data_IF_775411420429
#
_entry.id   IF_775411420429
#
_cell.length_a   1.000
_cell.length_b   1.000
_cell.length_c   1.000
_cell.angle_alpha   90.00
_cell.angle_beta   90.00
_cell.angle_gamma   90.00
#
_symmetry.space_group_name_H-M   'P 1'
#
loop_
_entity.id
_entity.type
_entity.pdbx_description
1 polymer ?
#
# COMPACT_ATOMS: atom_id res chain seq x y z
N UNK A 1 37.36 -12.65 76.96
CA UNK A 1 36.00 -12.84 78.06
C UNK A 1 34.74 -13.01 77.49
N UNK A 2 34.18 -14.21 76.76
CA UNK A 2 33.67 -15.29 77.24
C UNK A 2 32.10 -15.24 76.86
N UNK A 3 31.08 -15.83 76.35
CA UNK A 3 30.97 -17.01 75.75
C UNK A 3 30.13 -17.65 77.01
N UNK A 4 28.61 -18.26 76.50
CA UNK A 4 27.97 -18.87 75.40
C UNK A 4 26.78 -19.55 75.76
N UNK A 5 26.15 -19.57 75.12
CA UNK A 5 25.08 -20.91 74.93
C UNK A 5 23.72 -21.22 74.98
N UNK A 6 22.86 -20.58 73.41
CA UNK A 6 22.27 -22.06 72.83
C UNK A 6 21.55 -22.49 73.85
N UNK A 7 20.07 -22.82 73.07
CA UNK A 7 19.50 -24.23 72.64
C UNK A 7 18.11 -23.10 71.70
N UNK A 8 17.96 -23.32 70.44
CA UNK A 8 16.85 -23.48 69.25
C UNK A 8 16.27 -24.86 69.64
N UNK A 9 14.96 -24.93 68.38
CA UNK A 9 15.06 -25.28 67.52
C UNK A 9 13.58 -24.82 66.53
N UNK A 10 13.95 -24.60 65.38
CA UNK A 10 13.58 -24.23 64.27
C UNK A 10 11.83 -23.73 63.51
N UNK A 11 11.79 -23.01 62.67
CA UNK A 11 12.04 -22.94 61.31
C UNK A 11 12.29 -21.34 60.48
N UNK A 12 13.53 -21.95 60.25
CA UNK A 12 14.20 -21.41 58.42
C UNK A 12 13.94 -20.06 57.72
N UNK A 13 14.76 -18.66 58.33
CA UNK A 13 15.28 -18.04 57.54
C UNK A 13 15.84 -18.31 56.09
N UNK A 14 14.94 -17.29 54.66
CA UNK A 14 15.72 -16.51 54.07
C UNK A 14 17.06 -16.37 53.10
N UNK A 15 16.90 -16.05 51.70
CA UNK A 15 17.73 -14.91 51.42
C UNK A 15 18.71 -15.59 49.88
N UNK A 16 17.63 -14.38 49.05
CA UNK A 16 18.90 -13.56 47.78
C UNK A 16 20.22 -14.24 47.36
N UNK A 17 19.97 -14.36 45.71
CA UNK A 17 20.30 -13.43 45.03
C UNK A 17 19.98 -13.76 43.77
N UNK A 18 19.50 -13.28 42.35
CA UNK A 18 20.54 -12.42 41.71
C UNK A 18 20.00 -11.93 40.42
N UNK A 19 20.83 -10.48 40.35
CA UNK A 19 20.71 -9.37 38.97
C UNK A 19 20.05 -9.74 37.92
N UNK A 20 19.63 -8.39 37.18
CA UNK A 20 19.26 -8.27 36.61
C UNK A 20 19.72 -6.83 36.08
N UNK A 21 21.25 -6.70 35.08
CA UNK A 21 21.60 -5.81 34.30
C UNK A 21 20.72 -4.53 33.85
N UNK A 22 20.92 -3.55 34.02
CA UNK A 22 20.10 -2.22 33.34
C UNK A 22 21.08 -2.03 31.75
N UNK A 23 21.44 -2.43 31.26
CA UNK A 23 22.52 -1.92 30.27
C UNK A 23 21.21 -0.28 29.93
N UNK A 24 21.99 0.64 29.85
CA UNK A 24 21.69 2.01 29.23
C UNK A 24 22.16 1.72 27.79
N UNK A 25 20.90 1.48 26.55
CA UNK A 25 20.69 1.60 25.23
C UNK A 25 20.63 2.78 25.39
N UNK A 26 22.02 3.57 24.79
CA UNK A 26 21.72 4.66 24.43
C UNK A 26 21.62 4.77 22.52
N UNK A 27 20.48 4.84 22.47
CA UNK A 27 19.52 4.96 20.92
C UNK A 27 19.66 6.30 20.65
N UNK A 28 21.34 6.33 19.75
CA UNK A 28 21.30 7.57 19.65
C UNK A 28 20.36 8.15 18.11
N UNK A 29 18.94 8.66 18.72
CA UNK A 29 18.31 9.44 17.69
C UNK A 29 19.08 9.92 16.31
N UNK A 30 18.83 9.26 15.24
CA UNK A 30 19.41 9.78 14.29
C UNK A 30 18.47 11.14 13.98
N UNK A 31 18.63 12.21 14.27
CA UNK A 31 18.42 13.43 13.58
C UNK A 31 18.02 13.13 12.31
N UNK A 32 16.92 13.07 11.98
CA UNK A 32 16.48 13.38 10.46
C UNK A 32 16.29 15.57 11.04
N UNK A 33 16.77 15.62 10.18
CA UNK A 33 16.50 17.46 9.99
C UNK A 33 15.96 18.11 9.79
N UNK A 34 14.71 18.02 10.71
CA UNK A 34 13.27 18.61 9.77
C UNK A 34 13.86 20.18 9.33
N UNK A 35 14.13 19.88 7.63
CA UNK A 35 14.26 20.65 6.87
C UNK A 35 13.41 22.00 6.84
N UNK A 36 13.25 22.74 7.60
CA UNK A 36 12.20 24.56 7.44
C UNK A 36 12.09 24.93 5.91
N UNK A 37 11.04 24.49 5.30
CA UNK A 37 11.03 24.86 4.17
C UNK A 37 11.29 26.82 4.12
N UNK A 38 11.91 27.17 3.57
CA UNK A 38 12.26 28.35 2.84
C UNK A 38 10.58 28.78 1.62
N UNK A 39 10.28 29.52 1.81
CA UNK A 39 9.28 29.86 0.90
C UNK A 39 10.24 30.64 -0.01
N UNK A 40 10.59 29.91 -1.01
CA UNK A 40 10.61 29.91 -2.73
C UNK A 40 10.42 29.23 -3.00
N UNK A 41 8.55 28.84 -3.90
CA UNK A 41 8.08 28.16 -4.78
C UNK A 41 9.32 28.23 -5.96
N UNK A 42 10.25 27.12 -6.46
CA UNK A 42 10.42 26.95 -7.59
C UNK A 42 9.71 25.87 -8.20
N UNK A 43 9.84 26.36 -9.88
CA UNK A 43 9.43 25.33 -10.43
C UNK A 43 9.61 23.97 -10.36
N UNK A 44 10.32 23.59 -10.11
CA UNK A 44 11.76 22.27 -9.13
C UNK A 44 10.48 21.33 -8.64
N UNK A 45 9.44 22.41 -8.12
CA UNK A 45 8.90 21.69 -6.52
C UNK A 45 7.55 20.84 -7.24
N UNK A 46 7.36 21.31 -8.80
CA UNK A 46 5.79 20.19 -9.15
C UNK A 46 6.35 18.87 -9.96
N UNK A 47 5.23 18.07 -9.89
CA UNK A 47 5.42 16.84 -10.39
C UNK A 47 4.20 16.30 -10.97
N UNK A 48 4.75 15.83 -12.29
CA UNK A 48 3.34 15.55 -13.17
C UNK A 48 2.86 13.75 -12.85
N UNK A 49 1.71 14.25 -12.62
CA UNK A 49 1.19 12.83 -12.37
C UNK A 49 0.09 12.33 -13.23
N UNK A 50 0.58 11.18 -13.50
CA UNK A 50 -0.94 10.38 -14.93
C UNK A 50 -1.65 9.49 -13.94
N UNK A 51 -3.19 10.32 -14.20
CA UNK A 51 -4.02 9.22 -13.31
C UNK A 51 -4.70 8.67 -14.23
N UNK A 52 -4.94 7.37 -15.05
CA UNK A 52 -5.83 6.87 -16.13
C UNK A 52 -7.04 6.95 -15.61
N UNK A 53 -7.56 6.66 -13.95
CA UNK A 53 -9.20 6.94 -13.39
C UNK A 53 -9.27 5.65 -12.90
N UNK A 54 -7.84 4.85 -12.42
CA UNK A 54 -8.26 3.78 -11.99
C UNK A 54 -7.42 3.73 -10.32
N UNK A 55 -8.46 3.16 -9.29
CA UNK A 55 -7.87 2.47 -7.82
C UNK A 55 -7.18 3.66 -7.15
N UNK A 56 -6.28 3.25 -6.40
CA UNK A 56 -5.96 4.64 -4.97
C UNK A 56 -5.01 5.07 -5.52
N UNK A 57 -4.90 5.95 -6.33
CA UNK A 57 -3.73 7.11 -6.31
C UNK A 57 -3.80 8.38 -5.53
N UNK A 58 -4.58 8.56 -4.49
CA UNK A 58 -4.82 9.04 -3.35
C UNK A 58 -3.58 8.82 -2.78
N UNK A 59 -3.33 7.82 -2.40
CA UNK A 59 -1.85 7.46 -1.51
C UNK A 59 -0.69 7.78 -2.16
N UNK A 60 -0.39 7.96 -3.61
CA UNK A 60 0.51 8.43 -4.43
C UNK A 60 0.62 9.94 -4.24
N UNK A 61 -0.42 10.35 -4.46
CA UNK A 61 -1.09 11.96 -4.51
C UNK A 61 -0.08 12.96 -2.54
N UNK A 62 -0.50 11.90 -1.80
CA UNK A 62 -0.38 11.87 -0.53
C UNK A 62 1.14 11.84 -0.02
N UNK A 63 2.26 10.83 -0.88
CA UNK A 63 3.11 10.89 -0.42
C UNK A 63 4.30 11.72 -1.06
N UNK A 64 3.82 12.05 -1.95
CA UNK A 64 3.88 13.34 -2.67
C UNK A 64 3.98 14.69 -2.13
N UNK A 65 2.92 15.30 -1.78
CA UNK A 65 2.33 16.20 -0.90
C UNK A 65 3.65 16.46 0.43
N UNK A 66 3.33 14.82 1.03
CA UNK A 66 4.19 14.85 2.34
C UNK A 66 5.49 15.04 2.27
N UNK A 67 6.00 14.67 0.80
CA UNK A 67 7.23 14.67 0.95
C UNK A 67 8.03 16.57 0.31
N UNK A 68 6.92 17.39 0.64
CA UNK A 68 6.59 18.92 0.27
C UNK A 68 6.81 19.35 -1.28
N UNK A 69 6.26 18.50 -2.30
CA UNK A 69 5.98 18.63 -3.75
C UNK A 69 4.43 18.74 -4.02
N UNK A 70 4.48 19.63 -5.01
CA UNK A 70 3.18 19.93 -5.61
C UNK A 70 2.86 19.19 -6.72
N UNK A 71 1.36 18.98 -7.34
CA UNK A 71 1.11 18.13 -8.08
C UNK A 71 0.44 18.50 -9.08
N UNK A 72 0.98 18.34 -10.29
CA UNK A 72 0.10 19.06 -11.74
C UNK A 72 -0.58 17.60 -12.22
N UNK A 73 -1.45 17.16 -12.46
CA UNK A 73 -2.70 16.10 -12.92
C UNK A 73 -2.20 16.35 -14.22
N UNK A 74 -1.88 15.05 -15.15
CA UNK A 74 -1.95 15.04 -16.22
C UNK A 74 -3.55 15.15 -17.16
N UNK A 75 -3.48 15.95 -18.21
CA UNK A 75 -5.14 15.86 -19.15
C UNK A 75 -4.68 15.65 -20.15
N UNK A 76 -4.06 15.77 -20.93
CA UNK A 76 -3.94 15.74 -22.06
C UNK A 76 -1.85 15.34 -22.13
N UNK A 77 -1.80 15.00 -23.61
CA UNK A 77 -0.20 14.14 -24.17
C UNK A 77 0.55 15.62 -23.94
N UNK A 78 0.08 16.69 -23.87
CA UNK A 78 1.18 17.79 -24.10
C UNK A 78 1.48 18.02 -22.65
N UNK A 79 0.74 17.55 -21.47
CA UNK A 79 1.53 17.89 -19.91
C UNK A 79 2.20 16.75 -20.17
N UNK A 80 2.17 15.75 -20.18
CA UNK A 80 3.32 14.71 -20.30
C UNK A 80 5.03 15.15 -21.15
N UNK A 81 4.14 15.37 -22.32
CA UNK A 81 5.83 15.83 -22.89
C UNK A 81 6.23 17.32 -22.40
N UNK A 82 5.49 17.88 -21.98
CA UNK A 82 6.27 19.32 -20.89
C UNK A 82 6.67 19.19 -19.25
N UNK A 83 6.59 17.81 -18.93
CA UNK A 83 6.45 17.62 -17.57
C UNK A 83 8.02 17.33 -17.34
N UNK A 84 8.49 18.01 -15.75
CA UNK A 84 9.96 18.31 -15.75
C UNK A 84 10.27 16.61 -14.99
N UNK A 85 9.22 16.38 -14.70
CA UNK A 85 9.39 14.97 -13.80
C UNK A 85 7.84 14.38 -14.13
N UNK A 86 7.90 12.90 -14.22
CA UNK A 86 6.49 12.07 -14.51
C UNK A 86 6.72 10.82 -13.78
N UNK A 87 5.47 10.48 -12.98
CA UNK A 87 5.11 9.51 -12.24
C UNK A 87 3.66 9.05 -12.51
N UNK A 88 4.01 7.91 -13.05
CA UNK A 88 2.71 7.05 -13.45
C UNK A 88 2.77 5.90 -13.17
N UNK A 89 1.51 5.90 -11.54
CA UNK A 89 1.10 5.25 -11.01
C UNK A 89 0.06 4.72 -11.49
N UNK A 90 0.08 2.85 -11.51
CA UNK A 90 -1.10 2.48 -11.91
C UNK A 90 -1.41 0.94 -10.84
N UNK A 91 -2.61 0.66 -10.90
CA UNK A 91 -3.67 -0.30 -10.21
C UNK A 91 -4.32 -0.94 -11.05
N UNK A 92 -4.47 -2.19 -11.29
CA UNK A 92 -6.01 -2.76 -12.30
C UNK A 92 -5.52 -3.22 -13.62
N UNK A 93 -6.35 -3.65 -14.22
CA UNK A 93 -6.00 -4.72 -15.36
C UNK A 93 -5.16 -3.75 -16.55
N UNK A 94 -4.48 -4.08 -16.68
CA UNK A 94 -3.64 -3.87 -17.56
C UNK A 94 -3.95 -3.41 -19.29
N UNK A 95 -5.06 -4.21 -19.83
CA UNK A 95 -5.42 -4.32 -20.86
C UNK A 95 -6.23 -2.65 -20.95
N UNK A 96 -7.28 -2.53 -19.61
CA UNK A 96 -7.61 -1.47 -19.35
C UNK A 96 -7.33 0.02 -19.24
N UNK A 97 -5.63 -0.30 -18.85
CA UNK A 97 -5.21 0.87 -18.98
C UNK A 97 -4.10 1.36 -20.07
N UNK A 98 -3.38 0.58 -21.16
CA UNK A 98 -3.86 0.38 -22.49
C UNK A 98 -4.44 0.80 -22.79
N UNK A 99 -6.19 0.03 -23.05
CA UNK A 99 -6.85 0.63 -23.55
C UNK A 99 -7.34 2.45 -23.73
N UNK A 100 -7.55 2.93 -22.17
CA UNK A 100 -7.41 4.67 -21.77
C UNK A 100 -6.24 5.26 -22.75
N UNK A 101 -4.97 5.03 -22.52
CA UNK A 101 -3.83 5.51 -22.81
C UNK A 101 -3.85 5.36 -24.71
N UNK A 102 -3.99 4.66 -25.07
CA UNK A 102 -4.41 4.54 -26.70
C UNK A 102 -5.28 5.77 -27.46
N UNK A 103 -6.22 5.26 -26.45
CA UNK A 103 -7.72 6.16 -26.79
C UNK A 103 -7.46 7.83 -26.86
N UNK A 104 -6.75 8.51 -25.64
CA UNK A 104 -6.38 9.63 -25.35
C UNK A 104 -5.07 10.26 -26.03
N UNK A 105 -3.96 9.15 -26.96
CA UNK A 105 -3.32 9.73 -27.24
C UNK A 105 -1.65 9.57 -26.24
N UNK A 106 -2.09 9.65 -25.11
CA UNK A 106 -0.99 9.33 -24.19
C UNK A 106 -0.17 8.30 -24.15
N UNK A 107 -0.23 7.53 -24.67
CA UNK A 107 0.57 6.07 -24.60
C UNK A 107 1.58 6.35 -25.92
N UNK A 108 1.36 7.31 -26.79
CA UNK A 108 2.71 7.73 -28.08
C UNK A 108 3.76 8.45 -27.25
N UNK A 109 2.56 9.73 -26.27
CA UNK A 109 3.59 11.18 -26.07
C UNK A 109 4.63 10.23 -24.48
N UNK A 110 3.93 9.42 -23.76
CA UNK A 110 4.66 8.55 -22.81
C UNK A 110 6.22 7.57 -23.46
N UNK A 111 6.04 7.37 -24.35
CA UNK A 111 7.22 6.70 -25.48
C UNK A 111 7.87 7.63 -25.62
N UNK A 112 7.86 9.01 -26.34
CA UNK A 112 8.33 9.96 -26.06
C UNK A 112 9.16 10.44 -25.20
N UNK A 113 8.50 10.62 -24.41
CA UNK A 113 9.12 11.17 -23.13
C UNK A 113 9.90 10.26 -22.63
N UNK A 114 9.68 9.23 -22.45
CA UNK A 114 10.50 7.99 -22.01
C UNK A 114 12.09 7.75 -23.16
N UNK A 115 11.62 7.91 -24.11
CA UNK A 115 12.88 7.77 -25.01
C UNK A 115 13.82 8.94 -25.46
N UNK A 116 13.31 9.96 -24.76
CA UNK A 116 13.85 11.43 -24.31
C UNK A 116 15.04 11.15 -23.27
N UNK A 117 15.09 10.34 -22.36
CA UNK A 117 15.42 9.81 -21.18
C UNK A 117 15.26 10.60 -19.93
N UNK A 118 13.90 11.60 -20.24
CA UNK A 118 13.24 12.06 -19.28
C UNK A 118 13.24 11.24 -17.88
N UNK A 119 13.20 12.08 -16.57
CA UNK A 119 12.51 11.85 -15.35
C UNK A 119 11.68 11.08 -15.32
N UNK A 120 11.07 10.13 -15.26
CA UNK A 120 9.87 9.15 -15.49
C UNK A 120 9.96 8.03 -14.35
N UNK A 121 9.54 7.61 -13.23
CA UNK A 121 8.94 6.45 -12.42
C UNK A 121 7.25 6.16 -12.58
N UNK A 122 7.76 4.96 -12.87
CA UNK A 122 6.76 3.72 -13.35
C UNK A 122 6.24 3.34 -12.11
N UNK A 123 5.10 2.92 -11.30
CA UNK A 123 4.73 2.31 -10.27
C UNK A 123 3.68 1.22 -10.63
N UNK A 124 4.18 -0.25 -10.37
CA UNK A 124 3.13 -1.20 -9.95
C UNK A 124 2.86 -1.95 -11.69
N UNK A 125 1.45 -1.28 -12.05
CA UNK A 125 1.37 -1.16 -13.62
C UNK A 125 1.80 -0.19 -14.21
N UNK A 126 2.37 0.39 -14.01
CA UNK A 126 3.61 1.41 -14.57
C UNK A 126 4.73 0.92 -14.82
N UNK A 127 5.56 -0.08 -13.98
CA UNK A 127 6.13 -0.73 -14.36
C UNK A 127 5.66 -1.57 -15.59
N UNK A 128 4.77 -2.33 -15.55
CA UNK A 128 4.42 -3.63 -16.47
C UNK A 128 4.08 -3.10 -17.81
N UNK A 129 3.88 -1.86 -17.94
CA UNK A 129 2.57 -1.47 -19.03
C UNK A 129 4.15 -0.98 -20.25
N UNK A 130 5.71 -0.86 -19.48
CA UNK A 130 6.77 -0.61 -20.33
C UNK A 130 7.22 -1.83 -21.27
N UNK A 131 6.81 -3.45 -20.68
CA UNK A 131 6.77 -4.21 -21.45
C UNK A 131 6.62 -4.45 -22.78
N UNK A 132 6.49 -5.36 -23.66
CA UNK A 132 5.84 -5.20 -25.13
C UNK A 132 4.41 -6.17 -24.79
N UNK A 133 3.86 -6.95 -23.68
CA UNK A 133 2.98 -7.61 -23.52
C UNK A 133 2.66 -7.95 -21.85
N UNK A 134 1.28 -7.84 -21.65
CA UNK A 134 0.64 -9.13 -20.72
C UNK A 134 -0.15 -10.38 -20.90
N UNK A 135 -0.25 -11.37 -20.60
CA UNK A 135 -1.05 -12.27 -20.35
C UNK A 135 -2.72 -12.40 -19.79
N UNK A 136 -2.67 -10.85 -19.13
CA UNK A 136 -3.61 -10.24 -18.62
C UNK A 136 -5.13 -10.44 -19.20
N UNK A 137 -5.50 -11.31 -19.27
CA UNK A 137 -6.98 -11.23 -20.18
C UNK A 137 -6.55 -11.76 -21.50
N UNK A 138 -5.88 -12.32 -22.23
CA UNK A 138 -5.19 -12.77 -23.13
C UNK A 138 -4.05 -11.63 -23.54
N UNK A 139 -3.37 -11.96 -24.50
CA UNK A 139 -2.19 -11.44 -24.81
C UNK A 139 -2.42 -9.79 -25.19
N UNK A 140 -2.04 -8.71 -24.56
CA UNK A 140 -2.53 -7.51 -24.66
C UNK A 140 -0.89 -6.92 -24.84
N UNK A 141 -1.03 -5.77 -25.78
CA UNK A 141 0.26 -5.19 -26.13
C UNK A 141 0.29 -4.24 -25.26
N UNK A 142 1.66 -3.84 -24.64
CA UNK A 142 2.28 -2.61 -24.10
C UNK A 142 2.92 -1.48 -24.39
N UNK A 143 3.66 -1.03 -24.31
CA UNK A 143 4.25 0.33 -24.54
C UNK A 143 5.61 -0.35 -25.41
N UNK A 144 5.69 -1.31 -25.45
CA UNK A 144 6.91 -2.11 -25.92
C UNK A 144 8.37 -1.93 -25.66
N UNK A 145 8.45 -0.38 -24.43
CA UNK A 145 10.21 -0.22 -24.17
C UNK A 145 11.02 -1.30 -23.99
N UNK A 146 10.41 -2.22 -23.26
CA UNK A 146 11.07 -3.12 -22.93
C UNK A 146 10.93 -4.48 -23.44
N UNK A 147 11.92 -5.79 -23.69
CA UNK A 147 12.07 -6.70 -24.25
C UNK A 147 10.91 -7.40 -23.05
N UNK A 148 10.33 -8.32 -23.31
CA UNK A 148 9.24 -9.23 -22.88
C UNK A 148 7.91 -9.15 -22.37
N UNK A 149 7.18 -10.44 -21.89
CA UNK A 149 6.12 -10.79 -21.75
C UNK A 149 5.47 -10.45 -20.12
N UNK A 150 4.53 -9.72 -19.50
CA UNK A 150 4.26 -9.76 -18.26
C UNK A 150 3.13 -10.93 -17.92
N UNK A 151 3.84 -11.95 -17.19
CA UNK A 151 2.55 -13.08 -17.20
C UNK A 151 2.64 -13.50 -15.80
N UNK A 152 1.64 -14.53 -15.36
CA UNK A 152 0.89 -14.52 -14.29
C UNK A 152 1.72 -15.26 -13.51
N UNK A 153 1.83 -14.83 -12.09
CA UNK A 153 3.11 -16.29 -10.94
C UNK A 153 2.20 -17.59 -11.31
N UNK A 154 2.95 -18.25 -11.27
CA UNK A 154 3.02 -19.78 -11.14
C UNK A 154 2.32 -20.39 -9.95
N UNK A 155 1.45 -20.99 -9.32
CA UNK A 155 0.86 -21.32 -8.42
C UNK A 155 0.75 -22.40 -8.13
N UNK A 156 1.13 -23.34 -8.68
CA UNK A 156 1.91 -24.66 -9.02
C UNK A 156 2.76 -25.02 -8.49
N UNK A 157 3.99 -23.71 -7.96
CA UNK A 157 5.15 -23.92 -7.26
C UNK A 157 4.62 -23.69 -5.96
N UNK A 158 3.25 -23.65 -5.30
CA UNK A 158 3.24 -23.88 -4.14
C UNK A 158 3.02 -22.63 -3.29
N UNK A 159 3.21 -21.31 -4.03
CA UNK A 159 3.13 -19.92 -4.20
C UNK A 159 1.65 -19.28 -3.87
N UNK A 160 1.44 -18.22 -3.37
CA UNK A 160 -0.39 -18.33 -3.26
C UNK A 160 0.03 -17.03 -4.33
N UNK A 161 -1.19 -16.79 -4.97
CA UNK A 161 -1.02 -15.75 -5.94
C UNK A 161 -2.71 -15.15 -5.90
N UNK A 162 -2.75 -14.01 -6.08
CA UNK A 162 -1.69 -12.54 -5.86
C UNK A 162 -0.30 -13.29 -4.67
N UNK A 163 0.49 -12.41 -5.04
CA UNK A 163 1.79 -12.27 -4.34
C UNK A 163 1.53 -10.89 -3.24
N UNK A 164 1.19 -11.10 -2.20
CA UNK A 164 0.54 -10.07 -0.97
C UNK A 164 1.64 -9.96 -0.09
N UNK A 165 2.17 -8.83 0.38
CA UNK A 165 2.95 -8.33 1.54
C UNK A 165 4.76 -7.60 1.11
N UNK A 166 5.09 -7.99 2.01
CA UNK A 166 6.45 -7.50 2.12
C UNK A 166 7.62 -8.18 1.72
N UNK A 167 7.95 -8.00 0.64
CA UNK A 167 9.47 -8.85 0.13
C UNK A 167 10.64 -8.03 0.27
N UNK A 168 11.71 -8.42 -0.23
CA UNK A 168 13.15 -7.96 0.29
C UNK A 168 13.39 -8.40 -1.40
N UNK A 169 14.57 -7.05 -1.86
CA UNK A 169 14.92 -7.10 -3.01
C UNK A 169 16.55 -7.63 -3.15
N UNK A 170 16.44 -8.22 -4.66
CA UNK A 170 17.94 -8.49 -4.63
C UNK A 170 18.68 -7.38 -5.77
N UNK A 171 19.48 -6.30 -5.61
CA UNK A 171 19.72 -5.79 -5.75
C UNK A 171 20.24 -5.41 -7.18
N UNK A 172 20.48 -5.71 -8.45
CA UNK A 172 21.57 -6.37 -9.32
C UNK A 172 22.12 -5.24 -9.76
N UNK A 173 21.63 -4.29 -9.83
CA UNK A 173 22.45 -2.58 -10.36
C UNK A 173 22.68 -1.96 -9.40
N UNK A 174 23.39 -0.11 -9.31
CA UNK A 174 22.94 0.79 -8.49
C UNK A 174 21.91 1.51 -9.01
N UNK A 175 20.80 2.17 -8.64
CA UNK A 175 19.87 2.82 -8.95
C UNK A 175 19.79 3.99 -8.87
N UNK A 176 20.00 4.60 -7.93
CA UNK A 176 20.04 5.54 -6.73
C UNK A 176 18.75 6.03 -6.14
N UNK A 177 17.69 5.62 -6.39
CA UNK A 177 16.36 5.31 -5.85
C UNK A 177 16.60 4.34 -4.87
N UNK A 178 17.24 3.40 -5.10
CA UNK A 178 17.11 2.03 -3.85
C UNK A 178 18.22 1.93 -2.93
N UNK A 179 18.72 3.25 -2.67
CA UNK A 179 19.97 2.93 -2.16
C UNK A 179 19.52 2.66 -0.81
N UNK A 180 18.77 3.03 -0.19
CA UNK A 180 18.36 2.98 1.31
C UNK A 180 17.19 1.64 1.45
N UNK A 181 16.90 0.96 0.62
CA UNK A 181 15.62 -0.02 0.25
C UNK A 181 16.81 -1.68 0.88
N UNK A 182 18.15 -1.26 0.43
CA UNK A 182 19.20 -2.56 0.90
C UNK A 182 18.95 -3.38 2.19
N UNK A 183 18.70 -4.35 2.26
CA UNK A 183 17.92 -5.37 3.14
C UNK A 183 17.03 -4.91 3.68
N UNK A 184 16.16 -3.76 3.37
CA UNK A 184 14.39 -3.60 4.05
C UNK A 184 13.58 -4.24 3.14
N UNK A 185 12.35 -4.72 3.67
CA UNK A 185 11.09 -5.31 3.16
C UNK A 185 10.43 -3.79 2.42
N UNK A 186 9.64 -4.29 1.22
CA UNK A 186 9.15 -3.54 0.12
C UNK A 186 7.27 -3.96 -0.04
N UNK A 187 6.73 -3.48 -0.05
CA UNK A 187 5.31 -3.76 -0.52
C UNK A 187 5.03 -4.13 -1.86
N UNK A 188 4.44 -5.47 -1.49
CA UNK A 188 4.30 -6.53 -3.45
C UNK A 188 2.51 -6.67 -2.98
N UNK A 189 1.83 -5.98 -4.39
CA UNK A 189 0.43 -6.91 -4.14
C UNK A 189 0.18 -6.90 -5.85
N UNK A 190 0.62 -8.19 -6.30
CA UNK A 190 0.63 -8.26 -7.54
C UNK A 190 0.07 -9.91 -8.01
N UNK A 191 -0.32 -9.90 -9.50
CA UNK A 191 -0.64 -11.16 -9.91
C UNK A 191 -0.17 -11.65 -10.83
N UNK A 192 0.69 -10.96 -11.62
CA UNK A 192 1.29 -10.73 -12.66
C UNK A 192 2.85 -10.21 -12.32
N UNK A 193 3.82 -10.67 -13.49
CA UNK A 193 5.41 -10.09 -12.89
C UNK A 193 6.19 -10.47 -14.88
N UNK A 194 7.05 -9.79 -14.68
CA UNK A 194 8.28 -10.07 -15.48
C UNK A 194 9.19 -10.55 -15.48
N UNK A 195 9.77 -11.49 -16.26
CA UNK A 195 10.76 -12.40 -16.03
C UNK A 195 12.12 -11.51 -16.33
N UNK A 196 12.99 -11.56 -15.70
CA UNK A 196 14.81 -11.54 -16.18
C UNK A 196 14.88 -11.90 -17.41
N UNK A 197 15.43 -11.72 -18.27
CA UNK A 197 16.41 -12.62 -19.87
C UNK A 197 17.31 -11.49 -19.51
N UNK A 198 18.15 -12.28 -20.99
CA UNK A 198 19.13 -11.77 -21.63
C UNK A 198 18.86 -10.04 -22.71
N UNK A 199 17.29 -10.50 -23.04
CA UNK A 199 17.20 -9.41 -23.67
C UNK A 199 16.72 -7.97 -23.08
N UNK A 200 16.65 -8.24 -21.86
CA UNK A 200 15.82 -7.05 -20.84
C UNK A 200 17.13 -6.38 -19.49
N UNK A 201 17.93 -7.34 -20.11
CA UNK A 201 19.38 -7.30 -18.47
C UNK A 201 19.55 -5.81 -18.43
N UNK A 202 19.98 -4.89 -19.50
CA UNK A 202 20.16 -3.71 -19.37
C UNK A 202 19.43 -2.92 -18.16
N UNK A 203 17.82 -3.05 -18.39
CA UNK A 203 17.13 -2.43 -17.31
C UNK A 203 17.05 -3.21 -16.11
N UNK A 204 17.93 -3.87 -16.23
CA UNK A 204 16.69 -4.75 -14.56
C UNK A 204 18.05 -4.30 -13.77
N UNK A 205 17.01 -3.07 -12.54
CA UNK A 205 18.16 -2.71 -11.47
C UNK A 205 17.98 -3.48 -9.66
N UNK A 206 16.81 -4.38 -9.87
CA UNK A 206 16.49 -5.22 -9.05
C UNK A 206 15.72 -6.72 -9.60
N UNK A 207 15.85 -7.56 -9.27
CA UNK A 207 14.95 -8.79 -9.08
C UNK A 207 14.16 -8.69 -7.43
N UNK A 208 13.27 -9.58 -7.45
CA UNK A 208 12.76 -10.51 -6.26
C UNK A 208 12.47 -11.78 -6.38
N UNK A 209 12.68 -12.92 -4.98
CA UNK A 209 12.03 -14.03 -5.18
C UNK A 209 10.91 -13.86 -4.76
N UNK A 210 10.01 -14.50 -4.77
CA UNK A 210 8.27 -14.92 -4.96
C UNK A 210 8.33 -16.42 -5.65
N UNK A 211 8.13 -17.89 -5.50
CA UNK A 211 8.39 -19.03 -6.22
C UNK A 211 9.23 -18.82 -7.42
N UNK A 212 8.87 -17.73 -8.22
CA UNK A 212 9.65 -17.45 -9.18
C UNK A 212 11.00 -16.43 -9.05
N UNK A 213 12.11 -16.29 -9.59
CA UNK A 213 12.52 -14.50 -9.82
C UNK A 213 11.99 -14.12 -10.58
N UNK A 214 11.55 -12.26 -10.29
CA UNK A 214 10.91 -11.69 -10.76
C UNK A 214 11.68 -10.37 -11.10
N UNK A 215 11.72 -9.17 -11.80
CA UNK A 215 11.95 -8.36 -12.05
C UNK A 215 11.12 -7.53 -10.94
N UNK A 216 11.71 -6.59 -10.02
CA UNK A 216 11.12 -5.55 -9.07
C UNK A 216 11.19 -4.56 -9.51
N UNK A 217 12.30 -4.08 -10.25
CA UNK A 217 12.58 -2.87 -10.45
C UNK A 217 13.35 -2.61 -11.93
N UNK A 218 13.33 -1.87 -12.59
CA UNK A 218 14.21 -1.21 -13.90
C UNK A 218 14.73 -0.01 -13.75
N UNK A 219 15.95 0.51 -14.40
CA UNK A 219 16.53 1.54 -14.44
C UNK A 219 17.31 1.76 -16.37
N UNK A 220 17.16 2.60 -16.92
CA UNK A 220 17.60 3.08 -17.99
C UNK A 220 17.56 4.50 -17.96
N UNK A 221 19.02 5.07 -17.74
CA UNK A 221 18.96 6.92 -17.87
C UNK A 221 18.05 7.16 -16.72
N UNK A 222 17.49 7.97 -16.79
CA UNK A 222 16.05 9.00 -15.95
C UNK A 222 15.33 8.13 -15.69
N UNK A 223 14.68 7.18 -16.43
CA UNK A 223 13.87 6.34 -16.22
C UNK A 223 13.72 4.81 -15.32
N UNK A 224 13.10 5.27 -14.32
CA UNK A 224 12.93 4.38 -13.20
C UNK A 224 11.44 3.43 -13.42
N UNK A 225 11.58 2.39 -12.64
CA UNK A 225 9.83 2.00 -12.84
C UNK A 225 10.26 0.34 -11.46
N UNK A 226 9.41 0.50 -10.98
CA UNK A 226 9.18 -0.37 -9.56
C UNK A 226 7.89 -1.38 -9.50
N UNK A 227 8.47 -2.45 -8.93
CA UNK A 227 6.86 -3.39 -9.07
C UNK A 227 6.32 -3.43 -8.15
N UNK A 228 6.99 -3.08 -6.59
CA UNK A 228 6.53 -2.88 -5.42
C UNK A 228 6.09 -1.26 -5.20
N UNK A 229 5.12 -0.83 -4.49
CA UNK A 229 4.60 0.44 -4.02
C UNK A 229 5.24 1.27 -3.31
N UNK A 230 6.24 2.28 -3.80
CA UNK A 230 6.62 2.95 -2.69
C UNK A 230 5.73 3.44 -1.74
N UNK A 231 4.61 4.34 -1.71
CA UNK A 231 3.92 4.75 -1.63
C UNK A 231 2.99 4.05 -0.07
N UNK A 232 3.32 2.63 -0.21
CA UNK A 232 2.65 1.35 0.46
C UNK A 232 3.80 0.92 1.41
N UNK A 233 4.73 1.02 1.19
CA UNK A 233 6.65 0.43 1.87
C UNK A 233 6.71 1.30 2.58
N UNK A 234 6.07 1.90 3.41
CA UNK A 234 6.58 3.09 4.85
C UNK A 234 8.05 3.75 4.59
N UNK A 235 8.39 4.31 5.58
CA UNK A 235 9.43 5.47 5.38
C UNK A 235 10.51 4.76 4.17
N UNK A 236 10.65 3.61 4.35
CA UNK A 236 11.73 2.54 2.91
C UNK A 236 11.29 3.53 1.89
N UNK A 237 9.76 3.49 1.24
CA UNK A 237 9.20 3.70 0.02
C UNK A 237 9.06 5.18 -0.14
N UNK A 238 8.56 5.93 1.20
CA UNK A 238 9.30 7.38 1.11
C UNK A 238 10.80 7.57 0.38
N UNK A 239 11.15 7.47 1.26
CA UNK A 239 13.10 7.86 0.41
C UNK A 239 13.16 7.17 -1.06
N UNK A 240 12.41 6.27 -1.31
CA UNK A 240 12.51 6.08 -2.79
C UNK A 240 12.05 6.67 -3.58
N UNK A 241 10.94 7.60 -3.23
CA UNK A 241 10.56 8.61 -3.91
C UNK A 241 10.89 9.72 -3.48
N UNK A 242 11.31 10.34 -2.49
CA UNK A 242 12.30 11.45 -2.11
C UNK A 242 13.48 11.51 -2.58
N UNK A 243 14.29 10.28 -3.43
CA UNK A 243 15.24 10.28 -4.41
C UNK A 243 14.99 10.47 -5.86
N UNK A 244 14.18 9.67 -5.67
CA UNK A 244 13.31 9.74 -7.56
C UNK A 244 13.13 11.63 -7.79
N UNK A 245 12.43 12.23 -6.43
CA UNK A 245 12.19 13.97 -6.83
C UNK A 245 13.36 14.71 -6.76
N UNK A 246 14.49 14.64 -6.38
CA UNK A 246 15.45 15.12 -5.91
C UNK A 246 16.20 15.48 -7.08
N UNK A 247 16.36 16.34 -7.65
CA UNK A 247 17.42 16.45 -8.92
C UNK A 247 18.74 16.63 -8.77
N UNK A 248 19.46 15.95 -7.89
CA UNK A 248 20.89 16.32 -7.39
C UNK A 248 21.78 14.59 -7.46
N UNK A 249 22.22 14.42 -8.13
CA UNK A 249 22.98 13.39 -8.08
C UNK A 249 23.81 12.91 -6.98
N UNK A 250 22.84 11.74 -6.71
CA UNK A 250 23.72 11.44 -5.23
C UNK A 250 24.97 10.84 -5.46
N UNK A 251 26.32 11.04 -4.68
CA UNK A 251 27.13 10.62 -4.62
C UNK A 251 26.85 9.12 -4.11
N UNK A 252 26.59 7.76 -4.92
CA UNK A 252 26.31 6.69 -4.20
C UNK A 252 27.04 6.02 -3.40
N UNK A 253 26.70 5.91 -1.87
CA UNK A 253 27.11 5.48 -1.17
C UNK A 253 26.88 3.99 -1.19
N UNK A 254 27.73 2.61 -0.63
CA UNK A 254 27.80 1.15 -0.81
C UNK A 254 26.54 1.14 -0.40
N UNK A 255 25.35 0.53 -1.50
CA UNK A 255 24.07 -0.07 -0.51
C UNK A 255 24.56 -0.78 0.65
N UNK A 256 23.73 -0.69 1.44
CA UNK A 256 23.59 -1.21 3.20
C UNK A 256 23.22 -2.60 3.28
N UNK A 257 23.98 -3.52 3.45
CA UNK A 257 23.82 -4.63 3.48
C UNK A 257 22.68 -5.12 4.38
N UNK A 258 21.30 -5.15 4.53
CA UNK A 258 20.34 -5.54 5.38
C UNK A 258 20.13 -7.09 5.64
N UNK A 259 19.26 -7.49 6.11
CA UNK A 259 19.18 -9.44 6.95
C UNK A 259 18.07 -9.63 6.10
N UNK A 260 17.09 -8.82 5.19
CA UNK A 260 15.85 -8.96 4.70
C UNK A 260 16.22 -9.74 3.40
N UNK A 261 15.66 -11.14 3.30
CA UNK A 261 16.03 -12.11 2.29
C UNK A 261 15.01 -12.58 1.74
N UNK A 262 13.53 -12.45 2.54
CA UNK A 262 12.45 -13.87 2.15
C UNK A 262 11.24 -12.78 2.33
N UNK A 263 9.91 -13.19 1.86
CA UNK A 263 8.75 -12.64 2.28
C UNK A 263 8.51 -12.58 3.88
N UNK A 264 8.61 -11.67 4.47
CA UNK A 264 7.73 -11.13 5.65
C UNK A 264 6.99 -11.91 6.36
N UNK A 265 6.71 -12.14 7.66
CA UNK A 265 5.57 -12.42 8.22
C UNK A 265 4.90 -10.53 8.60
N UNK A 266 3.24 -11.28 8.00
CA UNK A 266 2.68 -9.98 7.91
C UNK A 266 1.75 -9.34 8.66
N UNK A 267 2.03 -8.47 10.09
CA UNK A 267 1.17 -7.81 11.39
C UNK A 267 0.17 -7.00 10.67
N UNK A 268 -0.98 -7.47 10.85
CA UNK A 268 -1.92 -6.64 10.23
C UNK A 268 -2.65 -5.91 11.75
N UNK A 269 -2.68 -4.58 12.21
CA UNK A 269 -3.82 -4.09 12.70
C UNK A 269 -5.13 -3.79 12.79
N UNK A 270 -6.08 -4.28 13.45
CA UNK A 270 -7.26 -4.55 13.07
C UNK A 270 -7.93 -3.14 14.28
N UNK A 271 -9.34 -2.28 13.74
CA UNK A 271 -9.98 -1.58 14.73
C UNK A 271 -11.35 -1.35 14.10
N UNK A 272 -12.36 -1.56 15.01
CA UNK A 272 -13.57 -1.64 14.67
C UNK A 272 -13.83 0.07 14.54
N UNK A 273 -14.88 -0.10 13.84
CA UNK A 273 -14.86 1.45 13.23
C UNK A 273 -16.49 2.08 13.93
N UNK A 274 -17.36 2.37 14.82
CA UNK A 274 -18.72 2.69 15.15
C UNK A 274 -18.98 4.09 15.36
N UNK A 275 -20.00 4.30 15.38
CA UNK A 275 -21.14 5.89 15.78
C UNK A 275 -21.40 5.57 17.04
N UNK A 276 -20.48 6.76 17.90
CA UNK A 276 -21.42 6.69 19.00
C UNK A 276 -22.63 7.22 19.58
N UNK A 277 -23.29 7.19 20.68
CA UNK A 277 -24.91 8.13 20.62
C UNK A 277 -25.02 9.64 20.32
N UNK A 278 -23.74 10.23 20.14
CA UNK A 278 -23.74 11.37 19.76
C UNK A 278 -23.45 11.85 18.02
N UNK A 279 -23.14 10.60 16.98
CA UNK A 279 -23.22 10.33 16.09
C UNK A 279 -21.81 10.44 15.69
N UNK A 280 -20.67 10.50 16.33
CA UNK A 280 -19.31 10.93 16.50
C UNK A 280 -18.94 9.63 16.06
N UNK A 281 -17.67 9.33 15.32
CA UNK A 281 -16.92 7.95 14.59
C UNK A 281 -15.92 7.95 16.01
N UNK A 282 -15.94 6.51 16.47
CA UNK A 282 -15.41 6.18 17.73
C UNK A 282 -14.72 4.74 17.69
N UNK A 283 -13.60 4.22 18.09
CA UNK A 283 -12.77 3.00 18.01
C UNK A 283 -13.47 2.57 19.33
N UNK A 284 -13.82 1.04 19.23
CA UNK A 284 -14.05 -0.02 20.58
C UNK A 284 -13.15 -0.71 20.12
N UNK A 285 -12.91 -1.29 21.98
CA UNK A 285 -12.71 -2.70 22.15
C UNK A 285 -12.91 -3.75 22.52
N UNK A 286 -12.86 -5.05 21.31
CA UNK A 286 -13.97 -6.17 21.20
C UNK A 286 -12.96 -7.19 21.59
N UNK A 287 -12.78 -7.58 23.14
CA UNK A 287 -12.32 -9.22 22.98
C UNK A 287 -13.87 -9.51 23.95
N UNK A 288 -14.82 -8.77 24.26
CA UNK A 288 -15.74 -9.27 24.74
C UNK A 288 -17.10 -8.37 24.21
N UNK A 289 -18.23 -9.20 24.10
CA UNK A 289 -19.42 -8.35 22.83
C UNK A 289 -20.00 -7.50 23.96
N UNK A 290 -19.60 -7.30 25.03
CA UNK A 290 -19.85 -6.14 25.89
C UNK A 290 -19.28 -4.71 25.64
N UNK A 291 -19.60 -4.01 24.82
CA UNK A 291 -19.07 -2.54 23.90
C UNK A 291 -19.35 -1.32 25.07
N UNK A 292 -20.40 -1.60 25.98
CA UNK A 292 -21.09 -0.53 26.83
C UNK A 292 -19.90 -0.53 28.24
N UNK A 293 -19.98 0.45 29.07
CA UNK A 293 -19.42 0.63 30.17
C UNK A 293 -20.41 0.31 31.21
N UNK A 294 -20.04 -0.69 31.95
CA UNK A 294 -20.52 -0.58 33.14
C UNK A 294 -21.03 0.32 34.19
N UNK A 295 -21.51 1.55 33.69
CA UNK A 295 -21.92 3.10 34.11
C UNK A 295 -22.99 3.26 34.08
N UNK A 296 -23.62 4.47 34.70
CA UNK A 296 -24.78 5.03 35.40
C UNK A 296 -25.29 5.17 33.56
N UNK A 297 -24.75 4.79 32.51
CA UNK A 297 -25.22 6.16 31.50
C UNK A 297 -24.85 5.11 30.16
N UNK A 298 -24.33 3.91 30.51
CA UNK A 298 -24.14 2.56 29.50
C UNK A 298 -23.31 3.05 28.29
N UNK A 299 -22.99 4.15 28.44
CA UNK A 299 -21.91 4.37 26.94
C UNK A 299 -20.86 3.23 26.36
N UNK A 300 -20.63 3.42 24.57
CA UNK A 300 -20.13 3.16 24.16
C UNK A 300 -18.52 3.20 24.82
N UNK A 301 -17.62 2.18 24.59
CA UNK A 301 -16.70 2.56 25.71
C UNK A 301 -15.41 2.67 24.37
N UNK A 302 -14.78 3.84 24.43
CA UNK A 302 -14.25 4.89 23.24
C UNK A 302 -12.86 4.77 23.62
N UNK A 303 -11.69 4.08 22.50
CA UNK A 303 -10.71 3.96 22.44
C UNK A 303 -9.70 5.31 21.60
N UNK A 304 -10.06 6.09 21.31
CA UNK A 304 -10.31 7.42 20.61
C UNK A 304 -10.67 7.28 19.08
N UNK A 305 -10.24 8.37 18.65
CA UNK A 305 -10.36 8.47 16.97
C UNK A 305 -9.75 7.52 16.24
N UNK A 306 -10.90 6.99 15.40
CA UNK A 306 -10.47 5.73 13.90
C UNK A 306 -8.75 6.12 13.46
N UNK A 307 -8.51 7.80 12.95
CA UNK A 307 -7.60 8.49 12.09
C UNK A 307 -6.41 8.41 13.24
N UNK A 308 -6.51 8.48 14.73
CA UNK A 308 -4.80 8.60 15.82
C UNK A 308 -4.70 7.66 15.48
N UNK A 309 -5.91 6.48 16.03
CA UNK A 309 -5.08 4.98 16.37
C UNK A 309 -5.00 4.45 14.92
N UNK A 310 -5.09 4.80 14.15
CA UNK A 310 -4.94 3.80 12.70
C UNK A 310 -2.84 4.33 12.63
N UNK A 311 -2.63 5.60 12.82
CA UNK A 311 -1.66 6.52 12.85
C UNK A 311 -0.71 5.96 14.13
N UNK A 312 -1.09 5.33 15.10
CA UNK A 312 -0.18 4.90 15.92
C UNK A 312 0.14 3.57 15.63
N UNK A 313 -0.85 2.59 15.15
CA UNK A 313 -0.53 1.67 14.66
C UNK A 313 0.31 1.75 13.77
N UNK A 314 0.36 2.50 12.65
CA UNK A 314 1.90 2.56 11.63
C UNK A 314 2.71 3.17 12.08
N UNK A 315 2.69 3.62 13.16
CA UNK A 315 4.05 4.45 13.86
C UNK A 315 4.76 2.85 14.86
N UNK A 316 4.04 2.47 15.44
CA UNK A 316 4.29 1.24 15.74
C UNK A 316 4.75 -0.25 15.12
N UNK A 317 4.66 0.04 13.71
CA UNK A 317 5.35 -0.95 12.75
C UNK A 317 4.09 -1.79 12.64
N UNK A 318 2.72 -1.43 12.29
CA UNK A 318 1.37 -2.13 11.70
C UNK A 318 2.08 -2.51 9.72
N UNK A 319 2.32 -3.60 9.54
CA UNK A 319 2.74 -3.93 7.93
C UNK A 319 1.10 -3.47 6.79
N UNK A 320 -0.13 -3.14 7.82
CA UNK A 320 -1.23 -2.66 7.29
C UNK A 320 -2.27 -2.59 8.37
N UNK A 321 -3.17 -1.79 8.10
CA UNK A 321 -3.80 -1.60 8.61
C UNK A 321 -5.87 -1.54 8.65
N UNK A 322 -6.21 -2.06 8.97
CA UNK A 322 -7.97 -2.72 8.45
C UNK A 322 -9.03 -2.15 9.84
N UNK A 323 -9.89 -1.33 8.71
CA UNK A 323 -11.07 -0.56 9.23
C UNK A 323 -12.06 -1.70 9.41
N UNK A 324 -12.70 -1.88 10.30
CA UNK A 324 -14.12 -2.27 10.35
C UNK A 324 -14.96 -1.81 10.75
N UNK A 325 -15.99 -1.17 9.76
CA UNK A 325 -16.83 -0.75 9.56
C UNK A 325 -18.12 -1.36 9.84
N UNK A 326 -18.25 -0.81 10.74
CA UNK A 326 -19.68 -1.54 11.68
C UNK A 326 -21.03 0.18 12.07
N UNK A 327 -20.60 1.14 11.06
CA UNK A 327 -21.12 2.34 11.17
C UNK A 327 -22.91 1.81 10.03
N UNK A 328 -23.76 1.61 10.85
CA UNK A 328 -25.53 2.11 10.33
C UNK A 328 -25.91 2.32 9.47
N UNK A 329 -24.91 3.68 8.58
CA UNK A 329 -25.29 4.44 7.59
C UNK A 329 -25.67 4.34 6.46
N UNK A 330 -27.03 3.48 6.09
CA UNK A 330 -27.23 2.61 5.17
C UNK A 330 -28.50 3.71 4.53
N UNK A 331 -29.22 4.90 5.48
CA UNK A 331 -29.55 6.20 5.02
C UNK A 331 -29.06 7.10 3.90
N UNK A 332 -27.58 7.31 4.14
CA UNK A 332 -26.77 8.38 3.68
C UNK A 332 -26.46 8.14 2.33
N UNK A 333 -26.42 9.28 1.53
CA UNK A 333 -25.60 9.27 0.18
C UNK A 333 -24.09 8.76 0.39
N UNK A 334 -23.77 7.93 -0.65
CA UNK A 334 -22.15 7.62 -0.67
C UNK A 334 -21.58 8.65 -0.42
N UNK A 335 -20.93 9.74 -0.80
CA UNK A 335 -19.77 10.19 -0.84
C UNK A 335 -20.15 11.37 0.74
N UNK A 336 -21.25 10.88 1.59
CA UNK A 336 -20.77 11.35 2.95
C UNK A 336 -21.09 10.60 3.98
N UNK A 337 -20.62 9.04 3.18
CA UNK A 337 -20.48 8.06 4.51
C UNK A 337 -19.54 8.69 5.92
N UNK A 338 -19.59 8.96 6.77
CA UNK A 338 -18.52 9.16 7.56
C UNK A 338 -16.98 8.65 7.28
N UNK A 339 -16.99 7.08 7.22
CA UNK A 339 -15.96 5.87 6.78
C UNK A 339 -15.00 6.43 6.11
N UNK A 340 -15.94 6.95 4.93
CA UNK A 340 -14.61 7.44 3.56
C UNK A 340 -13.70 8.60 4.36
N UNK A 341 -14.28 9.79 5.08
CA UNK A 341 -13.42 10.56 5.89
C UNK A 341 -12.32 10.55 6.43
N UNK A 342 -12.62 9.33 7.28
CA UNK A 342 -11.48 8.39 8.06
C UNK A 342 -10.24 8.03 7.35
N UNK A 343 -10.79 7.45 6.07
CA UNK A 343 -9.76 6.52 5.44
C UNK A 343 -9.18 7.62 4.48
N UNK A 344 -9.55 8.95 4.08
CA UNK A 344 -8.65 9.89 3.75
C UNK A 344 -8.23 10.57 4.30
N UNK A 345 -8.38 10.40 5.61
CA UNK A 345 -7.75 11.94 6.69
C UNK A 345 -6.46 10.56 6.85
N UNK A 346 -6.51 9.24 7.57
CA UNK A 346 -5.93 8.41 7.67
C UNK A 346 -4.61 8.30 6.39
N UNK A 347 -5.58 8.42 5.13
CA UNK A 347 -3.78 7.79 4.18
C UNK A 347 -3.60 8.96 4.17
N UNK A 348 -3.42 9.99 4.32
CA UNK A 348 -2.39 11.62 4.46
C UNK A 348 -1.41 10.99 5.27
N UNK A 349 -0.92 10.25 5.75
CA UNK A 349 0.00 10.20 7.44
C UNK A 349 0.05 8.65 7.36
N UNK A 350 -0.34 8.03 6.68
CA UNK A 350 -0.08 6.37 7.11
C UNK A 350 0.43 5.91 5.94
N UNK A 351 1.17 5.36 5.35
CA UNK A 351 2.15 4.85 4.13
C UNK A 351 2.27 3.05 3.94
N UNK A 352 0.99 2.60 4.82
CA UNK A 352 0.72 0.98 4.68
C UNK A 352 -0.68 1.01 3.78
N UNK A 353 -0.67 -0.17 3.62
CA UNK A 353 -1.86 -0.45 2.95
C UNK A 353 -2.95 -0.45 4.08
N UNK A 354 -4.26 0.05 3.75
CA UNK A 354 -5.38 0.47 4.00
C UNK A 354 -6.53 -0.74 3.43
N UNK A 355 -6.71 -1.43 4.55
CA UNK A 355 -8.37 -2.31 4.24
C UNK A 355 -9.76 -1.49 4.67
N UNK A 356 -10.54 -1.68 4.46
CA UNK A 356 -11.85 -1.39 4.76
C UNK A 356 -13.10 -3.04 4.93
N UNK A 357 -13.44 -3.13 5.67
CA UNK A 357 -14.53 -4.30 5.46
C UNK A 357 -16.24 -3.56 6.28
N UNK A 358 -16.61 -4.38 5.89
CA UNK A 358 -18.00 -3.43 5.97
C UNK A 358 -19.08 -2.34 4.84
N UNK A 359 -19.70 -3.02 4.55
CA UNK A 359 -20.89 -1.77 3.61
C UNK A 359 -20.52 -1.90 2.16
N UNK A 360 -19.77 -2.86 1.86
CA UNK A 360 -19.28 -2.66 0.46
C UNK A 360 -20.21 -3.82 -0.10
N UNK A 361 -21.31 -3.67 -0.33
CA UNK A 361 -22.40 -3.96 -1.08
C UNK A 361 -23.06 -3.12 -1.76
N UNK A 362 -24.10 -4.01 -2.88
CA UNK A 362 -25.32 -3.00 -3.47
C UNK A 362 -26.07 -2.49 -2.42
N UNK A 363 -26.46 -1.38 -2.78
CA UNK A 363 -27.33 -0.62 -1.69
C UNK A 363 -27.77 0.85 -2.53
N UNK A 364 -29.70 1.06 -1.53
CA UNK A 364 -30.49 1.97 -2.27
C UNK A 364 -30.01 3.49 -1.30
N UNK A 365 -29.54 4.45 -1.93
CA UNK A 365 -29.36 5.62 -0.08
C UNK A 365 -31.08 5.85 -0.02
N UNK A 366 -31.34 7.12 1.39
CA UNK A 366 -32.41 7.79 1.63
C UNK A 366 -32.84 8.42 -0.19
N UNK A 367 -32.39 8.86 -0.73
CA UNK A 367 -32.68 9.56 -2.39
C UNK A 367 -33.37 8.65 -2.76
N UNK A 368 -33.21 7.51 -3.25
CA UNK A 368 -33.62 6.22 -4.29
C UNK A 368 -32.70 6.52 -4.91
N UNK A 369 -31.28 7.00 -4.77
CA UNK A 369 -30.28 6.35 -5.79
C UNK A 369 -29.69 4.91 -5.45
N UNK A 370 -29.65 3.91 -6.31
CA UNK A 370 -29.29 2.87 -6.14
C UNK A 370 -27.78 3.10 -6.74
N UNK A 371 -27.06 2.55 -5.83
CA UNK A 371 -25.26 2.01 -5.70
C UNK A 371 -24.89 0.91 -5.91
N UNK A 372 -23.97 0.26 -7.46
CA UNK A 372 -23.64 -1.07 -6.90
C UNK A 372 -22.40 -1.31 -6.33
N UNK A 373 -21.85 -2.65 -5.60
CA UNK A 373 -20.93 -2.50 -5.29
C UNK A 373 -19.39 -2.14 -5.76
N UNK A 374 -19.62 -2.46 -6.52
CA UNK A 374 -18.02 -2.15 -7.98
C UNK A 374 -18.19 -0.40 -7.45
N UNK A 375 -19.12 0.56 -7.67
CA UNK A 375 -19.34 2.05 -7.42
C UNK A 375 -18.93 2.00 -6.04
N UNK A 376 -19.51 1.54 -4.62
CA UNK A 376 -19.14 1.35 -3.26
C UNK A 376 -17.70 1.50 -3.11
N UNK A 377 -17.41 -0.02 -3.69
CA UNK A 377 -15.55 0.39 -3.63
C UNK A 377 -15.01 0.69 -4.11
N UNK A 378 -15.25 1.39 -5.34
CA UNK A 378 -14.31 2.43 -6.39
C UNK A 378 -14.33 3.62 -5.38
N UNK A 379 -15.08 4.28 -4.69
CA UNK A 379 -15.52 5.41 -3.75
C UNK A 379 -14.32 4.81 -2.87
N UNK A 380 -14.66 3.90 -1.96
CA UNK A 380 -13.59 3.46 -1.01
C UNK A 380 -12.21 3.51 -1.15
N UNK A 381 -12.06 3.11 -2.12
CA UNK A 381 -10.28 3.17 -3.13
C UNK A 381 -10.24 4.30 -2.97
N UNK A 382 -10.94 5.58 -4.07
CA UNK A 382 -10.50 6.97 -4.16
C UNK A 382 -10.38 7.60 -2.93
N UNK A 383 -11.25 7.39 -2.03
CA UNK A 383 -10.81 7.31 -0.31
C UNK A 383 -9.49 7.53 0.59
N UNK A 384 -8.68 6.61 0.17
CA UNK A 384 -7.35 5.84 0.51
C UNK A 384 -7.73 4.64 0.61
N UNK A 385 -8.50 3.68 0.81
CA UNK A 385 -8.64 2.07 0.80
C UNK A 385 -7.96 1.34 -0.36
N UNK A 386 -6.77 0.48 0.11
CA UNK A 386 -6.31 -0.17 -0.80
C UNK A 386 -7.07 -1.48 -1.17
N UNK A 387 -7.63 -2.06 -0.20
CA UNK A 387 -8.26 -3.19 0.03
C UNK A 387 -9.62 -3.28 0.48
N UNK A 388 -10.80 -3.95 0.09
CA UNK A 388 -12.01 -3.93 0.44
C UNK A 388 -12.27 -5.35 0.91
N UNK A 389 -12.88 -5.42 2.01
CA UNK A 389 -13.34 -6.88 2.67
C UNK A 389 -14.65 -7.38 2.32
N UNK A 390 -15.01 -8.52 1.59
CA UNK A 390 -16.54 -8.76 1.45
C UNK A 390 -17.01 -9.89 2.44
N UNK A 391 -17.79 -9.90 3.20
CA UNK A 391 -18.64 -10.09 4.33
C UNK A 391 -19.75 -11.37 3.57
N UNK A 392 -20.87 -10.88 4.44
CA UNK A 392 -22.48 -12.16 3.45
C UNK A 392 -22.34 -11.91 2.68
N UNK A 393 -22.26 -11.11 1.33
CA UNK A 393 -22.25 -10.85 -0.16
C UNK A 393 -21.42 -12.45 -0.27
N UNK A 394 -20.18 -12.55 -0.20
CA UNK A 394 -19.34 -13.62 -0.08
C UNK A 394 -19.98 -14.99 0.09
N UNK A 395 -20.95 -15.24 1.17
CA UNK A 395 -21.50 -16.34 0.94
C UNK A 395 -22.70 -16.85 0.41
N UNK A 396 -23.40 -15.50 -0.04
CA UNK A 396 -24.30 -15.77 -1.24
C UNK A 396 -23.48 -16.33 -2.27
N UNK A 397 -22.96 -15.58 -2.94
CA UNK A 397 -21.93 -15.73 -3.98
C UNK A 397 -21.42 -17.04 -4.29
N UNK A 398 -21.15 -17.79 -2.77
CA UNK A 398 -20.70 -18.94 -3.19
C UNK A 398 -21.88 -19.89 -2.98
N UNK A 399 -22.64 -19.98 -2.02
CA UNK A 399 -23.90 -20.84 -2.16
C UNK A 399 -24.73 -20.67 -3.76
N UNK A 400 -24.67 -19.46 -4.25
CA UNK A 400 -25.32 -19.47 -5.91
C UNK A 400 -24.27 -19.95 -6.51
N UNK A 401 -22.52 -19.76 -6.35
CA UNK A 401 -21.92 -20.89 -7.37
C UNK A 401 -22.24 -22.54 -7.05
N UNK A 402 -22.29 -23.05 -5.86
CA UNK A 402 -22.44 -24.32 -5.38
C UNK A 402 -23.34 -24.69 -6.30
N UNK A 403 -24.62 -24.04 -6.43
CA UNK A 403 -25.81 -24.64 -6.66
C UNK A 403 -25.89 -24.53 -8.09
N UNK A 404 -25.46 -23.95 -8.80
CA UNK A 404 -25.39 -23.65 -10.21
C UNK A 404 -24.49 -24.51 -11.23
N UNK A 405 -22.88 -24.04 -10.50
CA UNK A 405 -21.69 -24.46 -11.00
C UNK A 405 -21.20 -23.34 -12.23
N UNK A 406 -21.71 -22.09 -12.18
CA UNK A 406 -21.39 -21.13 -12.92
C UNK A 406 -21.35 -19.88 -12.43
N UNK A 407 -20.50 -19.01 -12.61
CA UNK A 407 -19.88 -17.61 -12.60
C UNK A 407 -21.17 -16.51 -13.15
N UNK A 408 -22.10 -16.58 -12.30
CA UNK A 408 -22.89 -14.77 -12.33
C UNK A 408 -22.17 -13.75 -13.44
N UNK A 409 -21.57 -12.96 -12.81
CA UNK A 409 -20.36 -12.06 -13.38
C UNK A 409 -20.55 -10.83 -12.29
N UNK A 410 -22.12 -11.14 -11.34
CA UNK A 410 -22.88 -10.30 -10.96
C UNK A 410 -22.58 -9.95 -9.70
N UNK A 411 -21.93 -11.14 -9.01
CA UNK A 411 -21.90 -10.67 -7.30
C UNK A 411 -20.96 -9.70 -6.80
N UNK A 412 -20.78 -9.29 -5.78
CA UNK A 412 -19.54 -7.95 -5.56
C UNK A 412 -18.33 -8.93 -5.87
N UNK A 413 -17.57 -9.81 -5.48
CA UNK A 413 -16.65 -10.47 -5.77
C UNK A 413 -16.05 -10.50 -7.12
N UNK A 414 -17.35 -10.84 -8.20
CA UNK A 414 -16.81 -10.86 -9.77
C UNK A 414 -16.93 -9.49 -9.77
N UNK A 415 -17.66 -8.34 -9.88
CA UNK A 415 -17.76 -7.22 -10.47
C UNK A 415 -16.28 -6.40 -10.04
N UNK A 416 -15.83 -6.42 -8.80
CA UNK A 416 -14.67 -5.79 -7.76
C UNK A 416 -13.75 -6.41 -8.62
N UNK A 417 -13.08 -7.56 -8.56
CA UNK A 417 -12.10 -8.30 -8.94
C UNK A 417 -12.03 -8.47 -10.61
N UNK A 418 -13.06 -7.91 -11.04
CA UNK A 418 -12.86 -7.95 -12.80
C UNK A 418 -11.99 -6.34 -13.17
N UNK A 419 -12.24 -5.70 -12.57
CA UNK A 419 -12.16 -3.95 -13.10
C UNK A 419 -10.89 -3.91 -12.04
N UNK A 420 -10.57 -4.14 -10.63
CA UNK A 420 -9.11 -3.66 -9.69
C UNK A 420 -8.12 -4.92 -10.14
N UNK A 421 -8.67 -6.21 -10.58
CA UNK A 421 -8.33 -7.25 -9.61
C UNK A 421 -8.31 -8.32 -8.76
N UNK A 422 -7.65 -9.57 -8.37
CA UNK A 422 -7.92 -10.40 -7.36
C UNK A 422 -7.51 -9.95 -5.84
N UNK A 423 -6.33 -8.42 -5.98
CA UNK A 423 -5.40 -8.61 -4.84
C UNK A 423 -6.37 -7.29 -4.25
N UNK A 424 -7.50 -7.01 -4.25
CA UNK A 424 -8.18 -5.71 -3.82
C UNK A 424 -9.53 -6.43 -3.17
N UNK A 425 -9.77 -7.25 -2.90
CA UNK A 425 -10.41 -8.37 -2.13
C UNK A 425 -10.18 -9.05 -0.76
#
# INVERSE_FOLDING_TARGET
>A
MEAALLRSPCSLFFSNKTETSRKNLNFKSKNFSVIRASANQSADSVVTLLDYGAGNVRSVRNAIRSLGYNIKDVQKPEDILNADRLIFPGVGAFAAAMDVLNQNGMAEALCTYIENDRPFLGICLGLQLLFESSEEKGLVKGLGLIPGVVGRFDSSNGVRVPHIGWNALQITKDSGILEDVGGQHVYFVHSYRAIPSNANQEWISSTCNYGDNFIASVQRGNVHAVQFHPEKSGDVGLSVLARFLQSKSYTAKKATKGKASKLAKRVIACLDVRANDNGDLVVTKGDQYDVREHTKENEVRNLGKPVELARQYYKDGADEVSFLNITGFRDFPLGDLPMLEVLRYTSENVFVPLTVGGGIRDFTDGNGRHYSSLEVASEYFRSGADKVSIGSDAVYAAEAYIRTGVKTGNSSLEQISRVYGNQWL
#
